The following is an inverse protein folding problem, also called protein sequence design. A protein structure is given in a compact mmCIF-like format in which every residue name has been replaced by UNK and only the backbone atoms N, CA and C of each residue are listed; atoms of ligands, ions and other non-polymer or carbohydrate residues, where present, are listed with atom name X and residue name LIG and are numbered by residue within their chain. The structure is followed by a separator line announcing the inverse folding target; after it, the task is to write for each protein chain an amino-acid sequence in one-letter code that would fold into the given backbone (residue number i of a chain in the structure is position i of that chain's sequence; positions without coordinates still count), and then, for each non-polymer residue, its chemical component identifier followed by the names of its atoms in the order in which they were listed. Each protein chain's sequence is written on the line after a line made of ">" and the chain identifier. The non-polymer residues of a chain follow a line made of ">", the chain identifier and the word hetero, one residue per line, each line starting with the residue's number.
data_IF_085324676549
#
_entry.id   IF_085324676549
#
_cell.length_a   1.000
_cell.length_b   1.000
_cell.length_c   1.000
_cell.angle_alpha   90.00
_cell.angle_beta   90.00
_cell.angle_gamma   90.00
#
_symmetry.space_group_name_H-M   'P 1'
#
loop_
_entity.id
_entity.type
_entity.pdbx_description
1 polymer ?
#
# COMPACT_ATOMS: atom_id res chain seq x y z
N UNK A 1 34.79 6.68 19.53
CA UNK A 1 33.97 6.47 20.87
C UNK A 1 33.23 5.62 20.15
N UNK A 2 33.24 3.94 21.01
CA UNK A 2 32.49 2.96 20.89
C UNK A 2 30.98 3.31 20.40
N UNK A 3 30.32 3.49 19.75
CA UNK A 3 28.85 3.09 19.70
C UNK A 3 28.27 1.63 20.20
N UNK A 4 28.19 1.55 21.63
CA UNK A 4 27.40 0.48 21.86
C UNK A 4 26.28 0.33 21.41
N UNK A 5 25.57 0.01 20.11
CA UNK A 5 24.38 -0.66 20.10
C UNK A 5 23.71 -1.49 20.93
N UNK A 6 22.50 -1.24 21.81
CA UNK A 6 21.87 -2.19 22.26
C UNK A 6 20.74 -2.83 21.62
N UNK A 7 21.80 -4.06 21.32
CA UNK A 7 20.39 -5.13 20.43
C UNK A 7 19.48 -5.89 21.01
N UNK A 8 18.54 -6.11 20.71
CA UNK A 8 17.08 -6.47 21.16
C UNK A 8 17.29 -7.92 20.19
N UNK A 9 16.89 -8.84 20.89
CA UNK A 9 16.73 -10.35 20.36
C UNK A 9 15.31 -9.94 20.13
N UNK A 10 15.40 -11.53 18.75
CA UNK A 10 14.01 -11.45 18.22
C UNK A 10 12.80 -11.36 18.98
N UNK A 11 12.75 -12.31 20.01
CA UNK A 11 11.92 -12.45 21.05
C UNK A 11 11.51 -11.12 21.33
N UNK A 12 12.42 -10.59 22.03
CA UNK A 12 11.99 -9.06 22.51
C UNK A 12 11.49 -8.52 21.59
N UNK A 13 11.63 -8.22 20.05
CA UNK A 13 11.66 -7.35 19.25
C UNK A 13 10.18 -7.17 18.80
N UNK A 14 10.18 -8.92 18.68
CA UNK A 14 8.45 -8.85 18.35
C UNK A 14 7.45 -9.07 19.28
N UNK A 15 7.42 -9.41 20.47
CA UNK A 15 6.72 -8.94 21.62
C UNK A 15 6.65 -7.55 21.72
N UNK A 16 7.91 -6.60 21.87
CA UNK A 16 7.76 -5.51 21.35
C UNK A 16 6.79 -4.74 20.83
N UNK A 17 6.99 -5.22 19.39
CA UNK A 17 5.96 -4.99 17.92
C UNK A 17 4.95 -4.67 18.84
N UNK A 18 4.45 -6.09 19.32
CA UNK A 18 2.99 -6.05 19.74
C UNK A 18 2.34 -5.24 20.44
N UNK A 19 3.18 -4.95 21.65
CA UNK A 19 3.02 -4.05 22.41
C UNK A 19 2.84 -2.74 21.69
N UNK A 20 3.57 -1.92 21.33
CA UNK A 20 3.65 -0.90 19.81
C UNK A 20 2.42 -0.80 19.32
N UNK A 21 1.94 -2.06 18.49
CA UNK A 21 0.63 -1.75 17.90
C UNK A 21 -0.33 -1.37 18.58
N UNK A 22 -0.57 -1.85 19.89
CA UNK A 22 -1.56 -1.81 20.43
C UNK A 22 -1.39 -0.43 21.24
N UNK A 23 -0.29 -0.12 21.43
CA UNK A 23 -0.09 1.63 22.00
C UNK A 23 -0.21 2.28 20.52
N UNK A 24 -0.09 2.19 19.42
CA UNK A 24 -0.88 2.95 18.26
C UNK A 24 -2.07 2.91 18.36
N UNK A 25 -2.89 1.59 18.11
CA UNK A 25 -4.21 1.38 18.75
C UNK A 25 -5.28 2.68 19.57
N UNK A 26 -3.91 2.56 20.62
CA UNK A 26 -4.50 3.45 21.75
C UNK A 26 -4.74 5.34 20.91
N UNK A 27 -3.35 5.59 20.32
CA UNK A 27 -2.84 6.83 20.21
C UNK A 27 -4.21 7.24 19.10
N UNK A 28 -3.99 6.18 17.95
CA UNK A 28 -5.16 6.29 16.67
C UNK A 28 -6.93 6.77 17.64
N UNK A 29 -7.41 6.06 18.67
CA UNK A 29 -8.52 6.62 19.37
C UNK A 29 -8.86 7.58 20.01
N UNK A 30 -7.30 7.78 20.42
CA UNK A 30 -6.97 9.22 21.63
C UNK A 30 -6.83 10.49 20.71
N UNK A 31 -6.64 10.54 19.53
CA UNK A 31 -5.87 11.63 18.58
C UNK A 31 -6.72 11.86 17.53
N UNK A 32 -7.39 12.51 17.80
CA UNK A 32 -8.39 13.32 16.38
C UNK A 32 -7.78 13.00 15.20
N UNK A 33 -6.42 13.99 15.26
CA UNK A 33 -6.04 14.06 13.62
C UNK A 33 -5.38 12.77 13.31
N UNK A 34 -4.80 11.69 14.16
CA UNK A 34 -4.33 10.25 13.37
C UNK A 34 -5.81 9.66 12.79
N UNK A 35 -6.55 9.74 13.20
CA UNK A 35 -8.09 9.05 13.02
C UNK A 35 -8.56 9.91 11.79
N UNK A 36 -8.74 11.12 11.38
CA UNK A 36 -9.33 12.12 10.12
C UNK A 36 -8.02 11.80 9.30
N UNK A 37 -6.71 11.97 9.72
CA UNK A 37 -6.31 11.37 8.28
C UNK A 37 -5.93 10.13 7.94
N UNK A 38 -6.83 8.47 8.49
CA UNK A 38 -6.47 7.26 8.59
C UNK A 38 -5.33 6.86 8.40
N UNK A 39 -4.23 7.24 9.49
CA UNK A 39 -3.04 7.05 9.57
C UNK A 39 -2.95 5.70 10.42
N UNK A 40 -2.00 4.68 10.10
CA UNK A 40 -1.74 3.50 10.28
C UNK A 40 -1.92 3.13 11.53
N UNK A 41 -2.83 1.94 12.15
CA UNK A 41 -1.95 2.39 14.01
C UNK A 41 -0.33 1.17 14.24
N UNK A 42 0.15 0.75 13.47
CA UNK A 42 1.47 0.54 13.14
C UNK A 42 2.25 1.46 12.75
N UNK A 43 1.92 2.63 12.04
CA UNK A 43 2.55 3.97 11.71
C UNK A 43 2.82 4.91 13.01
N UNK A 44 1.46 4.72 13.53
CA UNK A 44 1.02 5.90 14.68
C UNK A 44 1.86 5.16 16.21
N UNK A 45 1.74 4.08 15.85
CA UNK A 45 2.74 3.19 17.57
C UNK A 45 4.32 3.14 16.82
N UNK A 46 4.67 2.70 15.51
CA UNK A 46 6.07 2.82 15.44
C UNK A 46 7.03 4.02 15.20
N UNK A 47 6.20 4.96 14.67
CA UNK A 47 6.58 6.13 14.84
C UNK A 47 7.19 6.73 16.07
N UNK A 48 6.27 6.75 17.11
CA UNK A 48 6.34 7.23 18.72
C UNK A 48 7.33 6.29 19.06
N UNK A 49 7.96 5.29 18.80
CA UNK A 49 8.97 4.30 19.39
C UNK A 49 10.23 4.85 18.46
N UNK A 50 10.51 4.84 17.23
CA UNK A 50 11.34 5.75 16.86
C UNK A 50 11.90 6.93 17.05
N UNK A 51 10.63 8.13 17.38
CA UNK A 51 11.28 9.14 17.77
C UNK A 51 11.47 9.11 19.33
N UNK A 52 11.33 7.80 20.00
CA UNK A 52 11.74 7.69 21.81
C UNK A 52 13.14 7.26 21.24
N UNK A 53 13.10 6.55 20.34
CA UNK A 53 14.80 5.92 20.13
C UNK A 53 15.67 6.91 19.73
N UNK A 54 15.28 7.99 18.64
CA UNK A 54 16.01 9.31 18.33
C UNK A 54 16.25 10.27 19.88
N UNK A 55 15.34 10.55 20.15
CA UNK A 55 15.76 11.24 21.86
C UNK A 55 16.82 10.65 22.55
N UNK A 56 16.54 9.11 22.61
CA UNK A 56 17.89 8.24 23.01
C UNK A 56 19.23 8.59 22.67
N UNK A 57 19.50 8.40 20.91
CA UNK A 57 20.44 8.68 20.06
C UNK A 57 20.99 10.03 20.45
N UNK A 58 20.13 11.10 20.83
CA UNK A 58 20.39 11.99 20.50
C UNK A 58 21.11 12.34 21.92
N UNK A 59 20.72 11.91 23.15
CA UNK A 59 21.00 12.39 24.68
C UNK A 59 21.81 11.73 25.02
N UNK A 60 22.30 10.32 24.55
CA UNK A 60 23.25 9.65 25.19
C UNK A 60 23.91 8.92 23.88
N UNK A 61 24.03 9.25 22.88
CA UNK A 61 24.75 8.41 21.63
C UNK A 61 24.92 7.28 21.48
N UNK A 62 23.36 6.44 22.28
CA UNK A 62 23.19 5.38 22.23
C UNK A 62 22.35 4.53 20.93
N UNK A 63 22.69 3.67 20.29
CA UNK A 63 21.61 3.31 19.28
C UNK A 63 20.87 2.09 19.20
N UNK A 64 19.45 2.43 19.56
CA UNK A 64 18.43 0.89 19.73
C UNK A 64 18.95 0.23 18.53
N UNK A 65 19.72 -0.89 18.39
CA UNK A 65 18.64 -1.79 18.00
C UNK A 65 17.78 -2.99 17.29
N UNK A 66 16.79 -3.62 16.56
CA UNK A 66 16.14 -3.94 16.63
C UNK A 66 16.52 -5.47 15.99
N UNK A 67 15.70 -6.61 16.13
CA UNK A 67 16.13 -7.65 15.46
C UNK A 67 14.78 -7.82 14.43
N UNK A 68 15.28 -7.96 12.91
CA UNK A 68 13.93 -8.05 11.59
C UNK A 68 13.64 -8.94 11.07
N UNK A 69 14.27 -10.34 12.03
CA UNK A 69 14.16 -11.90 10.84
C UNK A 69 12.32 -11.31 11.00
N UNK A 70 11.92 -12.14 11.92
CA UNK A 70 10.40 -11.86 11.95
C UNK A 70 9.38 -10.88 11.07
N UNK A 71 10.24 -9.72 11.14
CA UNK A 71 9.72 -8.64 9.96
C UNK A 71 9.88 -8.79 8.40
N UNK A 72 10.71 -10.10 8.12
CA UNK A 72 11.03 -10.14 6.85
C UNK A 72 10.13 -11.53 6.88
N UNK A 73 10.08 -12.51 7.15
CA UNK A 73 9.41 -13.48 6.90
C UNK A 73 7.58 -13.09 6.90
N UNK A 74 7.32 -12.16 7.76
CA UNK A 74 5.60 -11.47 8.38
C UNK A 74 5.50 -10.61 6.43
N UNK A 75 6.63 -10.12 5.86
CA UNK A 75 6.51 -9.42 5.04
C UNK A 75 5.52 -10.24 3.35
N UNK A 76 6.72 -11.36 3.92
CA UNK A 76 6.38 -12.20 2.71
C UNK A 76 4.90 -13.37 2.55
N UNK A 77 4.74 -13.41 3.87
CA UNK A 77 3.14 -13.45 4.46
C UNK A 77 2.23 -13.07 4.03
N UNK A 78 2.60 -11.37 4.07
CA UNK A 78 1.23 -10.44 3.49
C UNK A 78 1.24 -10.72 1.90
N UNK A 79 2.50 -10.26 1.51
CA UNK A 79 2.61 -9.97 -0.02
C UNK A 79 1.94 -11.50 -0.74
N UNK A 80 2.37 -12.97 -0.13
CA UNK A 80 2.07 -13.81 -1.00
C UNK A 80 0.59 -13.80 -0.68
N UNK A 81 -0.07 -13.41 0.61
CA UNK A 81 -1.59 -13.64 0.95
C UNK A 81 -2.35 -12.39 -0.23
N UNK A 82 -2.11 -11.07 -0.28
CA UNK A 82 -2.09 -10.12 -1.48
C UNK A 82 -2.33 -11.89 -2.76
N UNK A 83 -1.28 -12.16 -3.31
CA UNK A 83 -1.12 -12.73 -4.74
C UNK A 83 -2.13 -13.82 -4.37
N UNK A 84 -2.01 -14.47 -3.09
CA UNK A 84 -2.89 -15.76 -3.20
C UNK A 84 -4.74 -15.48 -3.45
N UNK A 85 -5.09 -13.87 -3.19
CA UNK A 85 -6.13 -13.35 -3.58
C UNK A 85 -6.68 -12.56 -5.00
N UNK A 86 -5.36 -12.67 -5.78
CA UNK A 86 -5.87 -12.37 -6.82
C UNK A 86 -6.43 -13.30 -7.92
N UNK A 87 -7.54 -12.78 -8.34
CA UNK A 87 -8.01 -13.41 -9.15
C UNK A 87 -8.69 -12.79 -10.39
N UNK A 88 -8.00 -13.64 -11.82
CA UNK A 88 -8.57 -12.87 -12.68
C UNK A 88 -9.93 -12.77 -13.71
N UNK A 89 -10.75 -13.98 -12.71
CA UNK A 89 -12.49 -13.79 -12.96
C UNK A 89 -12.96 -12.73 -12.67
N UNK A 90 -12.28 -12.03 -11.49
CA UNK A 90 -12.66 -10.59 -10.78
C UNK A 90 -12.42 -9.55 -11.96
N UNK A 91 -11.52 -9.53 -12.61
CA UNK A 91 -11.62 -8.52 -13.36
C UNK A 91 -11.90 -8.66 -14.82
N UNK A 92 -12.73 -10.07 -15.06
CA UNK A 92 -13.95 -9.85 -15.95
C UNK A 92 -15.08 -9.46 -15.70
N UNK A 93 -15.15 -9.40 -13.96
CA UNK A 93 -16.75 -8.82 -13.87
C UNK A 93 -16.89 -7.28 -13.72
N UNK A 94 -15.49 -6.82 -13.54
CA UNK A 94 -15.22 -5.32 -13.38
C UNK A 94 -16.01 -4.45 -15.06
N UNK A 95 -16.09 -5.18 -16.12
CA UNK A 95 -15.95 -4.60 -17.51
C UNK A 95 -15.42 -3.86 -18.02
N UNK A 96 -16.02 -2.97 -18.95
CA UNK A 96 -15.07 -2.04 -19.23
C UNK A 96 -14.30 -0.82 -18.41
N UNK A 97 -15.26 -0.31 -17.48
CA UNK A 97 -14.70 0.73 -16.53
C UNK A 97 -13.87 0.42 -15.35
N UNK A 98 -13.70 -0.89 -15.25
CA UNK A 98 -12.72 -1.39 -14.37
C UNK A 98 -11.47 -1.44 -15.42
N UNK A 99 -11.45 -1.74 -16.58
CA UNK A 99 -10.13 -1.67 -17.30
C UNK A 99 -10.41 -0.27 -18.25
N UNK A 100 -10.81 0.33 -18.03
CA UNK A 100 -10.31 2.55 -18.20
C UNK A 100 -9.64 2.21 -17.08
N UNK A 101 -10.13 2.58 -15.67
CA UNK A 101 -9.24 3.03 -14.90
C UNK A 101 -8.04 2.08 -14.12
N UNK A 102 -8.01 0.95 -14.65
CA UNK A 102 -6.91 0.29 -14.65
C UNK A 102 -5.94 0.87 -15.81
N UNK A 103 -6.06 1.23 -16.63
CA UNK A 103 -5.31 1.56 -17.77
C UNK A 103 -4.56 3.14 -17.06
N UNK A 104 -5.46 3.81 -16.93
CA UNK A 104 -5.21 4.98 -16.07
C UNK A 104 -4.95 5.09 -14.85
N UNK A 105 -4.51 4.13 -14.61
CA UNK A 105 -3.78 3.81 -13.20
C UNK A 105 -2.57 3.90 -13.48
N UNK A 106 -2.49 2.87 -14.26
CA UNK A 106 -1.26 2.63 -14.82
C UNK A 106 0.09 3.53 -15.06
N UNK A 107 -0.85 4.16 -16.59
CA UNK A 107 -0.54 5.21 -16.86
C UNK A 107 0.38 6.26 -16.11
N UNK A 108 -0.96 6.70 -14.86
CA UNK A 108 -0.77 7.66 -13.79
C UNK A 108 0.39 7.08 -13.03
N UNK A 109 0.62 5.81 -13.09
CA UNK A 109 2.14 5.45 -11.94
C UNK A 109 3.31 5.65 -13.27
N UNK A 110 3.38 5.75 -14.00
CA UNK A 110 4.57 6.18 -14.97
C UNK A 110 4.93 7.01 -14.97
N UNK A 111 3.93 7.86 -15.15
CA UNK A 111 3.69 9.33 -14.75
C UNK A 111 4.28 9.77 -13.42
N UNK A 112 4.18 9.54 -12.33
CA UNK A 112 4.23 9.62 -11.23
C UNK A 112 5.74 9.55 -10.63
N UNK A 113 6.42 8.17 -11.26
CA UNK A 113 7.90 7.88 -11.33
C UNK A 113 8.61 8.73 -12.58
N UNK A 114 7.90 8.67 -13.76
CA UNK A 114 8.83 9.88 -14.37
C UNK A 114 9.15 11.67 -13.06
N UNK A 115 8.02 12.01 -12.80
CA UNK A 115 8.29 13.44 -11.87
C UNK A 115 9.00 12.75 -10.80
N UNK A 116 8.67 11.71 -10.30
CA UNK A 116 9.74 11.70 -9.14
C UNK A 116 10.93 11.40 -9.37
N UNK A 117 11.78 10.64 -9.90
CA UNK A 117 12.27 10.80 -11.02
C UNK A 117 13.53 11.72 -11.93
N UNK A 118 12.77 12.05 -12.44
CA UNK A 118 13.04 13.94 -13.06
C UNK A 118 13.58 14.72 -12.31
N UNK A 119 12.66 14.76 -11.02
CA UNK A 119 13.19 16.04 -10.00
C UNK A 119 14.36 15.22 -8.73
N UNK A 120 14.31 14.16 -8.99
CA UNK A 120 15.71 13.79 -8.02
C UNK A 120 16.88 14.22 -8.58
N UNK A 121 16.66 13.78 -10.39
CA UNK A 121 18.10 13.86 -11.23
C UNK A 121 18.64 15.37 -11.68
N UNK A 122 17.33 16.54 -11.28
CA UNK A 122 18.04 17.49 -11.14
C UNK A 122 18.18 17.99 -9.93
N UNK A 123 17.85 17.65 -8.64
CA UNK A 123 18.61 17.61 -7.77
C UNK A 123 19.94 16.90 -6.99
N UNK A 124 20.11 16.20 -8.37
CA UNK A 124 21.29 15.45 -8.20
C UNK A 124 21.45 14.22 -7.63
N UNK A 125 20.16 13.69 -7.21
CA UNK A 125 19.81 12.67 -6.08
C UNK A 125 19.41 11.53 -7.68
N UNK A 126 20.19 9.97 -6.43
CA UNK A 126 19.84 8.71 -7.32
C UNK A 126 18.10 8.57 -7.28
N UNK A 127 17.77 7.51 -9.02
CA UNK A 127 16.88 7.44 -9.51
C UNK A 127 15.72 6.67 -8.45
N UNK A 128 16.36 6.02 -7.57
CA UNK A 128 15.20 5.36 -6.27
C UNK A 128 15.04 6.50 -5.61
N UNK A 129 15.73 7.60 -5.12
CA UNK A 129 15.00 8.34 -3.97
C UNK A 129 13.97 8.61 -4.84
N UNK A 130 14.01 8.91 -6.60
CA UNK A 130 12.79 9.65 -6.77
C UNK A 130 11.83 8.30 -7.08
N UNK A 131 11.93 7.26 -7.09
CA UNK A 131 10.83 6.29 -6.92
C UNK A 131 10.35 6.23 -5.32
N UNK A 132 10.78 6.50 -4.58
CA UNK A 132 10.60 6.68 -3.40
C UNK A 132 9.82 7.62 -3.08
N UNK A 133 9.83 8.87 -3.50
CA UNK A 133 9.16 10.20 -3.70
C UNK A 133 7.85 9.84 -5.02
N UNK A 134 7.90 8.53 -5.54
CA UNK A 134 6.78 8.16 -6.45
C UNK A 134 5.83 6.81 -5.60
N UNK A 135 5.97 5.94 -6.91
CA UNK A 135 5.12 5.03 -6.83
C UNK A 135 5.40 3.87 -5.32
N UNK A 136 6.53 3.76 -5.22
CA UNK A 136 7.21 3.16 -4.31
C UNK A 136 6.38 3.21 -3.23
N UNK A 137 5.92 4.70 -3.15
CA UNK A 137 5.53 5.53 -1.24
C UNK A 137 3.79 5.62 -1.84
N UNK A 138 3.63 6.09 -2.41
CA UNK A 138 2.82 7.03 -2.63
C UNK A 138 1.07 6.19 -2.98
N UNK A 139 1.57 4.95 -3.70
CA UNK A 139 0.57 4.06 -4.52
C UNK A 139 1.14 2.45 -3.66
N UNK A 140 2.20 2.30 -3.32
CA UNK A 140 2.22 0.90 -3.04
C UNK A 140 2.25 1.08 -1.72
N UNK A 141 2.05 1.79 -0.63
CA UNK A 141 2.09 2.46 0.57
C UNK A 141 3.47 2.62 1.44
N UNK A 142 3.24 1.95 2.64
CA UNK A 142 4.64 1.76 3.36
C UNK A 142 4.76 0.09 3.42
N UNK A 143 3.78 -0.59 2.83
CA UNK A 143 4.69 -1.78 2.73
C UNK A 143 5.35 -2.13 2.12
N UNK A 144 4.97 -1.57 0.36
CA UNK A 144 6.29 -1.36 -1.07
C UNK A 144 7.41 -0.68 -0.60
N UNK A 145 7.09 0.47 0.27
CA UNK A 145 8.53 1.13 0.45
C UNK A 145 9.66 0.69 1.77
N UNK A 146 9.28 -0.17 2.65
CA UNK A 146 9.68 -1.09 3.19
C UNK A 146 10.04 -2.39 2.88
N UNK A 147 9.27 -3.03 1.80
CA UNK A 147 9.90 -3.56 1.11
C UNK A 147 10.87 -3.31 -0.12
N UNK A 148 11.60 -2.15 -0.61
CA UNK A 148 12.18 -2.23 -1.76
C UNK A 148 13.25 -1.60 -0.96
N UNK A 149 13.29 -1.33 -0.04
CA UNK A 149 13.93 0.03 0.88
C UNK A 149 15.64 -0.82 0.94
N UNK A 150 15.38 -2.14 1.05
CA UNK A 150 17.20 -3.04 1.50
C UNK A 150 17.28 -2.75 -0.37
N UNK A 151 16.84 -3.17 -1.15
CA UNK A 151 17.14 -3.53 -2.38
C UNK A 151 17.84 -1.97 -2.84
N UNK A 152 16.99 -0.90 -2.66
CA UNK A 152 17.20 0.26 -3.19
C UNK A 152 18.56 1.56 -2.47
N UNK A 153 19.00 0.58 -1.21
CA UNK A 153 20.22 0.96 -0.25
C UNK A 153 21.07 -0.07 -1.17
N UNK A 154 21.23 -1.07 -1.23
CA UNK A 154 22.21 -1.86 -1.36
C UNK A 154 22.77 -1.44 -2.94
N UNK A 155 21.59 -1.68 -4.08
CA UNK A 155 22.06 -1.65 -5.38
C UNK A 155 22.11 -0.60 -6.22
N UNK A 156 21.02 0.81 -5.19
CA UNK A 156 21.02 2.22 -6.01
C UNK A 156 21.41 3.29 -4.75
N UNK A 157 22.11 3.11 -3.89
CA UNK A 157 22.59 3.92 -3.50
C UNK A 157 22.16 5.06 -2.07
N UNK A 158 20.63 5.01 -1.85
CA UNK A 158 19.41 5.33 -1.50
C UNK A 158 19.40 5.04 0.03
N UNK A 159 20.55 6.31 0.48
CA UNK A 159 21.09 5.91 2.06
C UNK A 159 19.47 6.14 2.64
N UNK A 160 19.07 5.65 3.77
CA UNK A 160 18.18 5.65 4.34
C UNK A 160 16.50 5.32 3.78
N UNK A 161 16.56 4.72 2.37
CA UNK A 161 15.22 4.23 1.34
C UNK A 161 14.43 4.08 2.35
N UNK A 162 14.40 3.40 3.64
CA UNK A 162 13.22 2.62 4.17
C UNK A 162 12.70 3.59 5.17
N UNK A 163 13.30 5.15 5.16
CA UNK A 163 12.76 6.21 6.52
C UNK A 163 12.15 7.15 5.06
N UNK A 164 12.29 7.48 4.37
CA UNK A 164 12.17 8.37 3.13
C UNK A 164 10.77 7.98 2.55
N UNK A 165 10.95 6.34 2.46
CA UNK A 165 9.80 5.78 1.99
C UNK A 165 8.67 5.77 2.88
N UNK A 166 8.83 5.59 4.51
CA UNK A 166 7.61 5.38 5.08
C UNK A 166 7.16 6.81 5.34
N UNK A 167 8.28 8.00 5.95
CA UNK A 167 8.08 9.12 5.32
C UNK A 167 7.12 9.74 4.38
N UNK A 168 7.52 9.32 3.35
CA UNK A 168 6.68 9.63 2.12
C UNK A 168 5.10 9.55 1.87
N UNK A 169 5.37 8.09 2.38
CA UNK A 169 4.03 7.11 2.02
C UNK A 169 2.76 7.69 3.57
N UNK A 170 3.56 8.27 4.63
CA UNK A 170 2.77 8.99 5.68
C UNK A 170 1.97 9.95 5.27
N UNK A 171 3.29 11.05 4.56
CA UNK A 171 2.64 12.47 4.51
C UNK A 171 1.69 12.27 3.01
N UNK A 172 1.92 11.32 2.26
CA UNK A 172 1.16 10.46 1.21
C UNK A 172 -0.43 10.60 1.34
N UNK A 173 -0.62 9.55 2.66
CA UNK A 173 -1.75 9.51 2.78
C UNK A 173 -2.73 10.74 3.44
N UNK A 174 -1.98 11.74 3.84
CA UNK A 174 -2.25 12.78 4.53
C UNK A 174 -2.69 14.02 3.53
N UNK A 175 -2.02 13.88 2.46
CA UNK A 175 -2.02 14.85 1.33
C UNK A 175 -3.46 14.42 0.39
N UNK A 176 -3.66 13.00 0.51
CA UNK A 176 -4.49 11.98 -0.08
C UNK A 176 -5.85 12.32 0.27
N UNK A 177 -6.12 12.43 1.94
CA UNK A 177 -7.07 12.49 2.51
C UNK A 177 -7.51 14.02 2.53
N UNK A 178 -6.44 14.58 2.96
CA UNK A 178 -6.92 16.55 2.00
C UNK A 178 -7.54 17.14 0.77
N UNK A 179 -6.88 15.81 -0.33
CA UNK A 179 -7.39 16.63 -1.77
C UNK A 179 -8.53 15.64 -2.30
N UNK A 180 -8.92 14.49 -1.75
CA UNK A 180 -10.23 13.96 -2.14
C UNK A 180 -11.23 14.85 -2.34
N UNK A 181 -12.07 15.56 -1.20
CA UNK A 181 -13.03 16.16 -0.75
C UNK A 181 -13.08 17.25 -1.85
N UNK A 182 -11.88 18.37 -1.45
CA UNK A 182 -11.77 19.28 -2.69
C UNK A 182 -11.61 19.00 -4.14
N UNK A 183 -11.30 17.65 -4.26
CA UNK A 183 -11.20 17.27 -6.13
C UNK A 183 -12.37 17.13 -6.54
N UNK A 184 -13.15 16.00 -5.42
CA UNK A 184 -14.82 15.50 -5.71
C UNK A 184 -15.59 16.91 -6.01
N UNK A 185 -15.75 18.26 -4.77
CA UNK A 185 -16.60 19.45 -4.76
C UNK A 185 -16.75 19.65 -5.72
N UNK A 186 -15.22 19.84 -6.78
CA UNK A 186 -15.04 21.00 -7.80
C UNK A 186 -15.55 20.09 -8.76
N UNK A 187 -15.01 18.53 -9.07
CA UNK A 187 -15.44 17.68 -9.94
C UNK A 187 -17.11 18.00 -10.20
N UNK A 188 -18.01 17.85 -9.28
CA UNK A 188 -19.67 17.95 -8.93
C UNK A 188 -20.20 19.42 -9.44
N UNK A 189 -19.65 20.18 -8.35
CA UNK A 189 -20.08 21.88 -8.52
C UNK A 189 -19.67 22.16 -9.51
N UNK A 190 -18.55 22.40 -10.32
CA UNK A 190 -17.77 23.29 -11.06
C UNK A 190 -18.01 22.69 -12.54
N UNK A 191 -17.46 21.17 -12.84
CA UNK A 191 -17.83 20.53 -13.63
C UNK A 191 -19.24 20.03 -14.19
N UNK A 192 -19.88 20.09 -13.29
CA UNK A 192 -21.46 19.48 -13.60
C UNK A 192 -22.06 17.86 -13.67
N UNK A 193 -21.04 17.38 -12.78
CA UNK A 193 -21.58 16.21 -12.45
C UNK A 193 -22.17 16.07 -11.03
N UNK A 194 -22.90 16.69 -11.67
CA UNK A 194 -24.00 16.21 -10.37
C UNK A 194 -24.87 15.28 -10.55
N UNK A 195 -25.31 14.42 -9.29
CA UNK A 195 -26.05 13.59 -9.42
C UNK A 195 -27.57 13.65 -10.07
N UNK A 196 -28.35 12.50 -10.78
CA UNK A 196 -28.98 12.50 -12.07
C UNK A 196 -30.63 12.60 -11.08
N UNK A 197 -31.51 13.68 -11.00
CA UNK A 197 -32.74 13.54 -10.54
C UNK A 197 -33.12 12.45 -10.52
N UNK A 198 -33.25 11.83 -11.78
CA UNK A 198 -33.95 10.76 -12.02
C UNK A 198 -33.61 9.24 -11.49
N UNK A 199 -32.61 9.58 -11.15
CA UNK A 199 -31.72 7.82 -10.68
C UNK A 199 -32.46 7.08 -9.72
N UNK A 200 -33.25 5.69 -9.69
CA UNK A 200 -33.72 5.19 -8.57
C UNK A 200 -32.55 5.43 -7.16
N UNK A 201 -33.48 5.11 -6.64
CA UNK A 201 -32.55 5.58 -5.06
C UNK A 201 -31.73 4.34 -4.51
N UNK A 202 -30.48 4.20 -5.26
CA UNK A 202 -29.44 3.34 -4.82
C UNK A 202 -29.35 3.09 -3.47
N UNK A 203 -29.71 2.03 -2.90
CA UNK A 203 -30.25 1.82 -1.17
C UNK A 203 -28.28 2.39 -1.12
N UNK A 204 -28.52 3.14 0.18
CA UNK A 204 -27.02 3.46 1.08
C UNK A 204 -26.20 2.33 1.08
N UNK A 205 -25.37 2.01 0.17
CA UNK A 205 -24.26 0.87 0.91
C UNK A 205 -23.54 1.32 2.12
N UNK A 206 -24.29 1.08 2.75
CA UNK A 206 -23.87 0.82 4.72
C UNK A 206 -22.92 -0.59 4.56
N UNK A 207 -22.38 -0.64 4.90
CA UNK A 207 -20.95 -1.89 4.83
C UNK A 207 -21.37 -2.74 3.11
N UNK A 208 -20.37 -2.83 2.89
CA UNK A 208 -20.34 -3.73 1.63
C UNK A 208 -20.37 -5.09 2.01
N UNK A 209 -21.18 -5.70 2.85
CA UNK A 209 -21.39 -6.96 2.90
C UNK A 209 -21.79 -8.09 1.59
N UNK A 210 -20.52 -8.23 0.52
CA UNK A 210 -20.43 -9.02 -0.16
C UNK A 210 -21.03 -10.27 0.26
N UNK A 211 -21.93 -10.97 -0.68
CA UNK A 211 -22.96 -12.25 0.00
C UNK A 211 -22.06 -13.51 -0.71
N UNK A 212 -21.16 -13.43 0.25
CA UNK A 212 -20.32 -14.37 0.86
C UNK A 212 -20.08 -14.55 2.11
N UNK A 213 -20.88 -13.56 3.11
CA UNK A 213 -20.82 -14.04 4.23
C UNK A 213 -21.99 -15.43 4.99
N UNK A 214 -22.15 -16.03 3.81
CA UNK A 214 -22.91 -17.31 3.95
C UNK A 214 -22.06 -18.32 5.11
N UNK A 215 -21.19 -18.00 5.22
CA UNK A 215 -19.43 -19.16 5.84
C UNK A 215 -18.83 -18.47 6.73
N UNK A 216 -18.96 -17.11 6.95
CA UNK A 216 -18.45 -16.16 7.87
C UNK A 216 -17.81 -16.52 9.00
N UNK A 217 -16.78 -17.66 9.60
CA UNK A 217 -16.52 -17.87 10.43
C UNK A 217 -15.12 -17.99 10.53
N UNK A 218 -13.87 -17.64 11.55
CA UNK A 218 -12.82 -17.77 11.12
C UNK A 218 -12.62 -18.96 11.44
N UNK A 219 -11.83 -20.08 11.24
CA UNK A 219 -11.86 -21.61 11.84
C UNK A 219 -10.79 -21.77 12.11
N UNK A 220 -10.29 -22.36 13.25
CA UNK A 220 -8.71 -23.26 13.16
C UNK A 220 -8.19 -23.60 12.28
N UNK A 221 -9.78 -24.93 11.30
CA UNK A 221 -8.96 -25.67 10.33
C UNK A 221 -8.96 -24.47 9.48
N UNK A 222 -9.52 -23.94 9.32
CA UNK A 222 -9.86 -22.49 7.85
C UNK A 222 -8.17 -21.40 8.18
N UNK A 223 -7.59 -21.64 9.54
CA UNK A 223 -6.10 -20.64 9.48
C UNK A 223 -5.01 -21.88 9.63
N UNK A 224 -5.37 -23.07 10.39
CA UNK A 224 -4.15 -24.18 9.49
C UNK A 224 -4.03 -24.25 8.36
N UNK A 225 -4.85 -24.24 7.39
CA UNK A 225 -5.27 -24.54 6.04
C UNK A 225 -4.67 -23.16 5.03
N UNK A 226 -5.32 -22.25 5.78
CA UNK A 226 -4.23 -20.84 4.72
C UNK A 226 -3.31 -20.37 5.08
N UNK A 227 -2.55 -20.98 6.49
CA UNK A 227 -0.95 -20.75 6.79
C UNK A 227 0.12 -22.14 5.95
N UNK A 228 -0.69 -23.02 5.34
CA UNK A 228 -0.33 -24.25 5.41
C UNK A 228 0.02 -23.46 3.65
N UNK A 229 -1.18 -23.39 2.79
CA UNK A 229 -1.14 -22.88 1.29
C UNK A 229 0.00 -21.64 0.99
N UNK A 230 -0.60 -20.53 2.58
CA UNK A 230 0.46 -19.67 2.04
C UNK A 230 1.92 -19.87 2.33
N UNK A 231 2.61 -20.81 3.28
CA UNK A 231 3.89 -21.02 3.54
C UNK A 231 4.10 -21.84 2.46
N UNK A 232 3.79 -22.73 0.92
CA UNK A 232 3.43 -23.71 -0.05
C UNK A 232 4.00 -22.59 -1.15
N UNK A 233 3.27 -21.44 -1.03
CA UNK A 233 3.65 -20.29 -2.03
C UNK A 233 4.68 -19.88 -1.76
N UNK A 234 5.38 -19.40 -0.47
CA UNK A 234 6.03 -18.54 -0.02
C UNK A 234 7.68 -19.45 -0.23
N UNK A 235 7.25 -20.93 0.19
CA UNK A 235 8.47 -22.28 -0.63
C UNK A 235 9.04 -21.94 -2.01
N UNK A 236 7.69 -21.75 -2.48
CA UNK A 236 7.88 -22.03 -4.22
C UNK A 236 8.53 -20.39 -4.19
N UNK A 237 7.90 -19.29 -3.93
CA UNK A 237 8.55 -18.19 -3.95
C UNK A 237 9.85 -17.66 -4.14
N UNK A 238 10.19 -18.21 -2.94
CA UNK A 238 11.66 -17.89 -2.86
C UNK A 238 12.83 -19.32 -3.80
N UNK A 239 12.34 -20.28 -3.69
CA UNK A 239 13.18 -20.88 -4.47
C UNK A 239 12.97 -20.59 -6.14
N UNK A 240 11.88 -20.20 -6.61
CA UNK A 240 11.72 -19.60 -7.85
C UNK A 240 12.65 -18.50 -7.90
N UNK A 241 13.01 -17.49 -7.07
CA UNK A 241 13.79 -16.06 -6.91
C UNK A 241 14.83 -16.53 -7.17
N UNK A 242 15.60 -18.07 -6.57
CA UNK A 242 17.05 -18.37 -6.04
C UNK A 242 17.08 -19.18 -7.84
N UNK A 243 16.14 -19.64 -8.54
CA UNK A 243 16.27 -20.51 -10.17
C UNK A 243 16.35 -18.99 -10.63
N UNK A 244 15.80 -18.12 -10.64
CA UNK A 244 15.68 -17.03 -11.76
C UNK A 244 17.56 -16.14 -11.51
N UNK A 245 17.53 -16.05 -10.37
CA UNK A 245 19.04 -14.92 -10.29
C UNK A 245 20.04 -15.99 -10.58
N UNK A 246 20.54 -17.43 -10.53
CA UNK A 246 21.42 -18.04 -10.58
C UNK A 246 20.87 -18.71 -12.28
N UNK A 247 19.60 -18.41 -12.91
CA UNK A 247 19.60 -19.42 -13.99
C UNK A 247 19.94 -18.38 -15.11
N UNK A 248 18.69 -16.96 -14.96
CA UNK A 248 18.54 -16.20 -16.09
C UNK A 248 19.63 -14.37 -15.73
N UNK A 249 20.22 -14.95 -14.28
CA UNK A 249 20.69 -13.21 -13.96
C UNK A 249 19.34 -11.75 -13.41
N UNK A 250 17.98 -12.40 -12.96
CA UNK A 250 17.34 -12.11 -12.71
C UNK A 250 17.31 -11.72 -11.63
N UNK A 251 17.66 -10.95 -10.52
CA UNK A 251 17.64 -10.41 -9.97
C UNK A 251 16.62 -9.51 -9.06
N UNK A 252 15.01 -10.33 -8.92
CA UNK A 252 14.07 -9.58 -8.21
C UNK A 252 14.27 -9.79 -6.95
N UNK A 253 13.25 -8.70 -6.04
CA UNK A 253 12.81 -9.22 -4.85
C UNK A 253 12.45 -10.71 -4.46
N UNK A 254 12.82 -10.89 -3.45
CA UNK A 254 12.05 -12.04 -3.28
C UNK A 254 10.33 -11.94 -2.73
N UNK A 255 9.71 -10.71 -1.93
CA UNK A 255 8.63 -10.55 -2.15
C UNK A 255 7.58 -10.23 -3.56
N UNK A 256 8.17 -9.95 -4.17
CA UNK A 256 7.63 -9.93 -5.43
C UNK A 256 7.51 -10.91 -6.50
N UNK A 257 8.45 -11.84 -6.14
CA UNK A 257 8.55 -13.63 -6.71
C UNK A 257 7.60 -14.25 -6.16
N UNK A 258 7.18 -14.18 -4.52
CA UNK A 258 6.11 -14.92 -3.85
C UNK A 258 4.95 -14.18 -3.70
N UNK A 259 4.49 -13.36 -4.31
CA UNK A 259 3.50 -12.52 -4.71
C UNK A 259 2.84 -13.08 -6.18
N UNK A 260 3.73 -12.81 -6.63
CA UNK A 260 3.55 -13.88 -8.43
C UNK A 260 3.24 -15.50 -8.31
N UNK A 261 4.05 -16.15 -7.28
CA UNK A 261 3.44 -17.26 -7.04
C UNK A 261 2.30 -17.28 -6.59
N UNK A 262 1.89 -16.84 -5.29
CA UNK A 262 0.30 -16.43 -5.25
C UNK A 262 -0.95 -16.58 -6.05
N UNK A 263 -0.64 -15.64 -7.26
CA UNK A 263 -1.21 -15.31 -7.94
C UNK A 263 -1.58 -16.71 -9.16
N UNK A 264 -0.23 -17.05 -9.26
CA UNK A 264 0.10 -18.60 -10.27
C UNK A 264 -0.96 -19.54 -9.74
N UNK A 265 -0.73 -19.66 -8.31
CA UNK A 265 -1.38 -20.91 -7.80
C UNK A 265 -2.89 -20.87 -7.56
N UNK A 266 -3.47 -19.40 -7.08
CA UNK A 266 -4.89 -19.31 -7.08
C UNK A 266 -5.70 -18.65 -8.76
N UNK A 267 -4.86 -19.00 -9.28
CA UNK A 267 -5.67 -18.99 -10.56
C UNK A 267 -5.48 -20.37 -10.90
N UNK A 268 -4.68 -21.60 -10.82
CA UNK A 268 -4.41 -22.88 -11.74
C UNK A 268 -4.52 -24.01 -10.35
N UNK A 269 -4.86 -23.94 -9.52
CA UNK A 269 -4.90 -24.83 -8.25
C UNK A 269 -5.81 -25.18 -7.89
N UNK A 270 -7.14 -24.22 -7.71
CA UNK A 270 -8.21 -24.55 -8.23
C UNK A 270 -9.27 -25.09 -9.53
N UNK A 271 -8.23 -24.47 -10.81
CA UNK A 271 -9.15 -25.50 -11.38
C UNK A 271 -8.63 -27.47 -11.95
N UNK A 272 -7.38 -27.30 -11.43
CA UNK A 272 -6.93 -28.46 -11.51
C UNK A 272 -7.46 -29.16 -10.14
N UNK A 273 -7.37 -28.88 -8.84
CA UNK A 273 -7.99 -29.35 -8.00
C UNK A 273 -9.54 -29.18 -7.36
N UNK A 274 -10.23 -29.13 -7.84
CA UNK A 274 -11.69 -28.78 -7.81
C UNK A 274 -12.75 -28.69 -6.67
N UNK A 275 -11.43 -30.15 -5.72
CA UNK A 275 -12.21 -30.69 -4.86
C UNK A 275 -11.69 -29.73 -3.69
N UNK A 276 -10.36 -28.93 -3.53
CA UNK A 276 -9.26 -28.71 -2.57
C UNK A 276 -10.31 -27.10 -2.32
N UNK A 277 -10.52 -27.12 -1.01
CA UNK A 277 -10.90 -25.82 -0.23
C UNK A 277 -9.98 -24.99 -0.28
N UNK A 278 -10.08 -24.37 -1.22
CA UNK A 278 -8.78 -22.88 -1.39
C UNK A 278 -9.33 -21.97 -0.90
N UNK A 279 -8.18 -21.54 0.12
CA UNK A 279 -8.15 -20.00 1.03
C UNK A 279 -8.57 -18.50 0.62
N UNK A 280 -8.57 -18.67 -0.85
CA UNK A 280 -8.54 -17.04 -1.25
C UNK A 280 -10.06 -16.57 -0.92
N UNK A 281 -9.99 -15.42 -0.76
CA UNK A 281 -11.44 -14.55 -0.29
C UNK A 281 -11.75 -15.41 0.49
N UNK A 282 -11.26 -16.09 2.32
CA UNK A 282 -11.35 -16.79 2.76
C UNK A 282 -10.97 -15.30 4.24
N UNK A 283 -12.02 -15.50 5.02
CA UNK A 283 -11.87 -14.90 6.19
C UNK A 283 -10.63 -15.18 7.39
N UNK A 284 -10.18 -16.56 7.06
CA UNK A 284 -8.61 -16.63 7.79
C UNK A 284 -7.78 -16.20 7.17
N UNK A 285 -7.86 -16.02 5.86
CA UNK A 285 -6.60 -15.97 4.82
C UNK A 285 -6.83 -14.25 5.07
N UNK A 286 -7.25 -13.48 5.18
CA UNK A 286 -8.18 -12.07 5.68
C UNK A 286 -6.87 -11.76 6.88
N UNK A 287 -7.65 -12.34 7.80
CA UNK A 287 -6.86 -12.16 9.17
C UNK A 287 -5.87 -12.40 9.24
N UNK A 288 -5.20 -13.18 8.77
CA UNK A 288 -3.66 -14.13 8.68
C UNK A 288 -2.58 -12.79 8.52
N UNK A 289 -3.80 -12.43 6.89
CA UNK A 289 -2.85 -11.18 5.76
C UNK A 289 -2.66 -9.71 7.01
N UNK A 290 -3.84 -9.36 7.62
CA UNK A 290 -4.01 -8.81 8.33
C UNK A 290 -2.96 -8.64 9.42
N UNK A 291 -3.05 -8.97 10.24
CA UNK A 291 -1.80 -9.60 11.31
C UNK A 291 0.01 -9.74 11.14
N UNK A 292 -0.25 -10.13 9.91
CA UNK A 292 1.41 -10.31 9.10
C UNK A 292 1.61 -8.55 8.61
N UNK A 293 0.67 -7.98 7.86
CA UNK A 293 0.71 -6.50 7.72
C UNK A 293 1.18 -5.43 9.47
N UNK A 294 0.09 -5.79 9.81
CA UNK A 294 0.68 -4.80 11.54
C UNK A 294 1.42 -5.04 11.83
N UNK A 295 1.97 -6.49 12.21
CA UNK A 295 3.31 -6.53 12.77
C UNK A 295 4.09 -6.53 12.27
N UNK A 296 4.28 -6.64 10.85
CA UNK A 296 5.76 -6.28 9.90
C UNK A 296 5.89 -4.95 10.02
N UNK A 297 4.70 -3.75 9.50
CA UNK A 297 4.60 -2.43 9.82
C UNK A 297 5.27 -1.76 11.06
N UNK A 298 4.66 -2.57 11.96
CA UNK A 298 5.14 -2.12 13.27
C UNK A 298 6.56 -1.90 13.58
N UNK A 299 7.07 -3.37 13.41
CA UNK A 299 8.87 -3.72 13.42
C UNK A 299 9.43 -2.87 12.58
N UNK A 300 9.28 -2.62 11.32
CA UNK A 300 10.01 -1.63 10.53
C UNK A 300 9.61 -0.13 10.75
N UNK A 301 8.70 0.31 11.48
CA UNK A 301 8.24 1.51 11.72
C UNK A 301 9.08 2.43 12.84
N UNK A 302 9.06 1.03 13.94
CA UNK A 302 9.51 0.97 15.59
C UNK A 302 11.11 1.36 15.23
N UNK A 303 11.78 0.54 14.01
CA UNK A 303 13.31 0.25 13.83
C UNK A 303 13.80 1.23 13.27
N UNK A 304 13.22 2.49 12.42
CA UNK A 304 13.55 3.57 11.48
C UNK A 304 14.31 4.08 12.11
N UNK A 305 15.61 4.76 11.53
CA UNK A 305 17.18 5.56 12.16
C UNK A 305 16.47 6.92 11.67
N UNK A 306 15.85 7.91 12.51
CA UNK A 306 15.16 9.24 11.73
C UNK A 306 16.48 10.18 11.76
N UNK A 307 17.37 9.90 12.10
CA UNK A 307 18.83 10.64 11.86
C UNK A 307 19.11 10.70 10.62
N UNK A 308 18.89 9.87 9.84
CA UNK A 308 19.28 9.66 8.90
C UNK A 308 18.44 10.75 7.64
N UNK A 309 17.11 11.18 8.02
CA UNK A 309 16.52 12.05 7.22
C UNK A 309 17.17 13.34 7.17
N UNK A 310 17.86 13.70 8.07
CA UNK A 310 17.82 15.60 8.22
C UNK A 310 18.31 15.63 6.67
N UNK A 311 19.22 15.44 6.25
CA UNK A 311 19.36 15.47 4.61
C UNK A 311 18.39 15.81 3.62
N UNK A 312 17.82 15.06 3.81
CA UNK A 312 16.68 14.47 2.49
C UNK A 312 15.24 15.15 2.56
N UNK A 313 14.99 15.63 3.53
CA UNK A 313 13.76 16.43 4.09
C UNK A 313 13.18 17.24 2.88
N UNK A 314 14.20 18.34 2.31
CA UNK A 314 13.97 18.84 1.56
C UNK A 314 13.64 18.77 -0.31
N UNK A 315 14.28 17.95 -0.53
CA UNK A 315 14.55 17.43 -1.78
C UNK A 315 12.32 16.44 -1.66
N UNK A 316 12.22 15.32 -1.01
CA UNK A 316 11.50 14.93 -0.36
C UNK A 316 10.02 15.20 -0.64
N UNK A 317 10.11 16.46 0.48
CA UNK A 317 8.80 17.34 0.74
C UNK A 317 8.59 18.15 -0.72
N UNK A 318 9.73 18.62 -2.01
CA UNK A 318 9.64 19.22 -3.30
C UNK A 318 8.77 18.42 -4.20
N UNK A 319 9.17 16.72 -3.94
CA UNK A 319 8.64 15.97 -4.66
C UNK A 319 7.40 15.48 -4.52
N UNK A 320 6.77 15.25 -3.36
CA UNK A 320 5.41 15.25 -3.02
C UNK A 320 4.66 16.31 -2.99
N UNK A 321 5.10 18.02 -3.00
CA UNK A 321 4.26 18.58 -3.29
C UNK A 321 3.68 18.70 -5.13
N UNK A 322 4.86 18.46 -6.26
CA UNK A 322 4.81 17.82 -7.40
C UNK A 322 3.50 17.12 -7.81
N UNK A 323 3.81 15.43 -6.80
CA UNK A 323 3.10 14.77 -6.59
C UNK A 323 1.46 15.20 -6.63
N UNK A 324 1.52 15.87 -5.67
CA UNK A 324 -0.17 16.47 -5.41
C UNK A 324 -0.56 17.35 -6.78
N UNK A 325 0.00 18.05 -7.03
CA UNK A 325 -0.31 19.12 -8.63
C UNK A 325 -0.49 17.87 -9.03
N UNK A 326 0.12 17.03 -9.78
CA UNK A 326 0.06 15.95 -10.89
C UNK A 326 -1.24 15.09 -10.49
N UNK A 327 -1.51 14.67 -9.42
CA UNK A 327 -2.66 13.93 -9.04
C UNK A 327 -3.59 14.85 -9.25
N UNK A 328 -3.67 15.84 -8.76
CA UNK A 328 -4.94 17.11 -9.27
C UNK A 328 -5.45 17.02 -10.65
N UNK A 329 -4.29 17.45 -11.47
CA UNK A 329 -4.31 17.68 -12.50
C UNK A 329 -4.59 16.64 -13.52
N UNK A 330 -4.22 14.99 -13.43
CA UNK A 330 -4.18 13.74 -13.69
C UNK A 330 -5.51 13.77 -13.82
N UNK A 331 -6.29 13.66 -12.08
CA UNK A 331 -8.14 13.17 -12.34
C UNK A 331 -8.78 14.36 -12.45
N UNK A 332 -8.48 15.43 -12.99
CA UNK A 332 -9.04 16.25 -13.76
C UNK A 332 -9.71 16.15 -15.27
N UNK A 333 -7.83 15.94 -15.67
CA UNK A 333 -7.86 16.22 -17.52
C UNK A 333 -7.68 14.60 -17.80
N UNK A 334 -7.29 13.78 -16.95
CA UNK A 334 -7.70 12.25 -17.81
C UNK A 334 -8.90 11.21 -16.88
N UNK A 335 -8.57 11.53 -15.99
CA UNK A 335 -9.61 10.12 -14.65
C UNK A 335 -10.95 10.79 -15.13
N UNK A 336 -11.44 12.23 -14.93
CA UNK A 336 -12.91 12.27 -14.92
C UNK A 336 -13.40 12.28 -16.26
N UNK A 337 -12.29 12.64 -17.48
CA UNK A 337 -13.28 12.65 -18.72
C UNK A 337 -13.38 11.33 -19.38
N UNK A 338 -12.68 10.18 -19.22
CA UNK A 338 -12.46 8.77 -19.78
C UNK A 338 -13.15 8.29 -18.57
N UNK A 339 -13.15 8.38 -17.44
CA UNK A 339 -14.62 7.40 -16.77
C UNK A 339 -15.99 8.11 -17.12
N UNK A 340 -16.34 8.74 -18.11
CA UNK A 340 -17.55 9.48 -18.09
C UNK A 340 -18.45 10.39 -18.07
N UNK A 341 -17.32 11.56 -17.07
CA UNK A 341 -18.36 12.86 -16.54
C UNK A 341 -19.12 13.02 -16.21
N UNK A 342 -19.60 11.98 -15.33
CA UNK A 342 -20.95 11.90 -14.56
C UNK A 342 -20.13 11.97 -13.51
N UNK A 343 -21.46 11.76 -12.39
CA UNK A 343 -21.63 12.00 -10.69
C UNK A 343 -20.32 10.23 -10.17
N UNK A 344 -20.52 9.08 -11.09
CA UNK A 344 -19.18 8.10 -10.52
C UNK A 344 -18.57 8.66 -10.90
N UNK A 345 -18.37 8.98 -11.94
CA UNK A 345 -16.52 9.60 -12.60
C UNK A 345 -16.11 10.54 -11.50
N UNK A 346 -16.78 11.21 -10.69
CA UNK A 346 -17.21 12.27 -10.06
C UNK A 346 -16.18 11.72 -8.54
N UNK A 347 -17.09 10.94 -7.88
CA UNK A 347 -16.80 10.03 -6.75
C UNK A 347 -15.69 9.43 -7.08
N UNK A 348 -15.35 8.82 -8.34
CA UNK A 348 -14.17 7.99 -8.58
C UNK A 348 -12.95 8.80 -8.79
N UNK A 349 -12.85 10.35 -9.20
CA UNK A 349 -12.00 11.03 -8.90
C UNK A 349 -11.64 11.52 -7.54
N UNK A 350 -12.50 11.50 -6.56
CA UNK A 350 -12.35 12.12 -5.22
C UNK A 350 -11.56 10.52 -4.52
N UNK A 351 -12.25 9.30 -4.93
CA UNK A 351 -11.31 7.57 -4.93
C UNK A 351 -10.00 7.67 -4.66
N UNK A 352 -9.66 7.84 -6.46
CA UNK A 352 -8.43 8.05 -7.02
C UNK A 352 -7.69 9.26 -6.53
N UNK A 353 -7.83 10.23 -5.75
CA UNK A 353 -6.79 11.05 -4.89
C UNK A 353 -6.53 10.43 -3.77
N UNK A 354 -7.52 9.51 -3.10
CA UNK A 354 -7.12 9.33 -2.02
C UNK A 354 -6.21 7.48 -2.23
N UNK A 355 -6.39 6.90 -3.32
CA UNK A 355 -5.55 6.05 -3.80
C UNK A 355 -4.17 6.33 -4.22
N UNK A 356 -4.05 7.11 -5.10
CA UNK A 356 -2.75 7.71 -6.16
C UNK A 356 -1.53 8.47 -5.37
N UNK A 357 -2.07 8.83 -4.28
CA UNK A 357 -1.09 9.41 -2.90
C UNK A 357 -1.12 8.51 -1.58
N UNK A 358 -2.04 7.46 -1.66
CA UNK A 358 -1.95 7.28 -0.34
C UNK A 358 -2.43 5.54 -0.19
N UNK A 359 -3.62 5.15 0.37
CA UNK A 359 -3.65 3.84 0.29
C UNK A 359 -5.05 3.33 0.13
N UNK A 360 -5.92 2.20 -0.23
CA UNK A 360 -7.38 1.75 -0.68
C UNK A 360 -8.09 2.20 0.80
N UNK A 361 -7.93 2.25 1.82
CA UNK A 361 -8.31 2.82 3.08
C UNK A 361 -9.21 4.66 2.76
N UNK A 362 -8.00 5.22 2.87
CA UNK A 362 -7.89 6.68 2.59
C UNK A 362 -9.23 7.00 0.75
N UNK A 363 -8.84 5.85 0.04
CA UNK A 363 -9.73 5.99 -0.93
C UNK A 363 -10.93 5.78 -0.63
N UNK A 364 -11.40 4.94 0.05
CA UNK A 364 -12.88 4.55 0.68
C UNK A 364 -13.23 5.86 2.24
N UNK A 365 -12.45 6.42 1.86
CA UNK A 365 -12.79 7.56 3.21
C UNK A 365 -13.23 8.49 2.44
N UNK A 366 -12.48 9.07 1.01
CA UNK A 366 -12.98 10.21 0.16
C UNK A 366 -14.24 9.93 -0.40
N UNK A 367 -14.08 8.77 -0.89
CA UNK A 367 -15.59 8.43 -1.58
C UNK A 367 -16.71 8.40 -0.62
N UNK A 368 -16.60 7.81 0.91
CA UNK A 368 -17.35 7.97 1.40
C UNK A 368 -18.19 9.25 1.84
N UNK A 369 -16.92 10.40 2.24
CA UNK A 369 -17.04 11.92 2.55
C UNK A 369 -18.07 12.51 1.39
N UNK A 370 -17.45 12.10 0.30
CA UNK A 370 -18.56 12.68 -1.00
C UNK A 370 -20.12 11.98 -0.87
N UNK A 371 -19.82 10.94 -1.02
CA UNK A 371 -21.47 10.56 -1.51
C UNK A 371 -22.16 10.67 0.27
N UNK A 372 -21.90 10.79 1.30
CA UNK A 372 -22.34 11.14 2.78
C UNK A 372 -22.95 12.53 1.95
N UNK A 373 -22.44 13.50 1.31
CA UNK A 373 -23.18 15.17 0.79
C UNK A 373 -23.96 14.70 -0.10
N UNK A 374 -22.97 14.14 -1.22
CA UNK A 374 -24.01 13.90 -2.46
C UNK A 374 -24.62 12.56 -3.10
N UNK A 375 -24.93 11.73 -2.48
CA UNK A 375 -25.94 10.21 -2.33
C UNK A 375 -24.49 9.26 -2.84
N UNK A 376 -25.38 8.40 -2.76
CA UNK A 376 -24.60 6.85 -3.06
C UNK A 376 -24.59 6.65 -4.42
N UNK A 377 -23.05 6.23 -4.69
CA UNK A 377 -22.04 5.55 -6.01
C UNK A 377 -21.58 4.33 -6.21
N UNK A 378 -22.74 3.67 -6.38
CA UNK A 378 -22.66 2.17 -6.02
C UNK A 378 -21.69 1.39 -6.91
N UNK A 379 -21.49 1.71 -8.39
CA UNK A 379 -20.85 1.72 -9.09
C UNK A 379 -18.78 2.14 -8.90
N UNK A 380 -19.16 2.71 -8.10
CA UNK A 380 -17.73 3.55 -8.29
C UNK A 380 -16.95 2.54 -7.17
N UNK A 381 -17.94 2.02 -5.52
CA UNK A 381 -17.29 1.40 -4.87
C UNK A 381 -17.19 0.03 -4.79
N UNK A 382 -17.57 -0.78 -5.98
CA UNK A 382 -16.84 -1.68 -7.00
C UNK A 382 -15.95 -1.72 -7.39
N UNK A 383 -15.61 -0.58 -8.59
CA UNK A 383 -14.22 -0.87 -9.62
C UNK A 383 -13.33 -0.73 -8.79
N UNK A 384 -13.43 1.28 -8.19
CA UNK A 384 -12.05 1.02 -7.56
C UNK A 384 -11.28 0.22 -6.68
N UNK A 385 -11.89 -0.51 -5.69
CA UNK A 385 -11.27 -1.54 -4.53
C UNK A 385 -10.36 -2.76 -5.12
N UNK A 386 -11.35 -3.21 -6.54
CA UNK A 386 -11.01 -4.06 -7.28
C UNK A 386 -9.40 -3.72 -8.43
N UNK A 387 -9.39 -2.38 -8.50
CA UNK A 387 -8.34 -2.08 -9.42
C UNK A 387 -7.02 -2.01 -7.82
N UNK A 388 -7.19 -1.12 -6.96
CA UNK A 388 -6.46 -1.08 -6.10
C UNK A 388 -5.84 -2.42 -4.86
N UNK A 389 -6.41 -3.39 -5.08
CA UNK A 389 -6.40 -4.59 -4.31
C UNK A 389 -5.32 -5.48 -4.85
N UNK A 390 -4.65 -5.59 -6.11
CA UNK A 390 -3.50 -6.45 -6.43
C UNK A 390 -2.50 -5.92 -7.43
N UNK A 391 -3.76 -5.68 -8.82
CA UNK A 391 -3.22 -5.26 -10.26
C UNK A 391 -2.02 -4.18 -9.93
N UNK A 392 -2.65 -3.66 -9.02
CA UNK A 392 -1.51 -1.99 -8.58
C UNK A 392 -0.31 -2.46 -8.36
N UNK A 393 0.21 -3.73 -7.38
CA UNK A 393 1.40 -4.09 -6.81
C UNK A 393 1.87 -5.09 -7.47
N UNK A 394 1.52 -5.67 -8.68
CA UNK A 394 1.90 -5.96 -9.41
C UNK A 394 2.45 -5.54 -10.78
N UNK A 395 1.31 -4.54 -10.86
CA UNK A 395 1.96 -3.10 -11.78
C UNK A 395 3.60 -2.42 -11.16
N UNK A 396 2.85 -2.14 -10.01
CA UNK A 396 4.00 -1.26 -9.42
C UNK A 396 5.40 -1.84 -9.56
N UNK A 397 5.33 -3.27 -8.97
CA UNK A 397 7.11 -4.11 -9.13
C UNK A 397 7.28 -3.59 -10.86
N UNK A 398 6.51 -4.44 -11.39
CA UNK A 398 7.38 -4.13 -12.95
C UNK A 398 7.43 -2.76 -13.63
N UNK A 399 6.38 -1.87 -13.26
CA UNK A 399 7.33 -0.16 -13.18
C UNK A 399 8.31 0.20 -12.45
N UNK A 400 8.56 -0.43 -11.31
CA UNK A 400 9.75 0.18 -10.53
C UNK A 400 10.95 -0.18 -10.90
N UNK A 401 11.16 -1.37 -11.70
CA UNK A 401 12.20 -2.28 -12.11
C UNK A 401 12.11 -1.62 -13.43
N UNK A 402 11.41 -1.44 -13.98
CA UNK A 402 11.61 -0.71 -15.56
C UNK A 402 12.39 1.15 -15.23
N UNK A 403 12.18 1.31 -14.79
CA UNK A 403 12.74 2.53 -13.77
C UNK A 403 14.09 2.20 -13.21
N UNK A 404 14.38 1.57 -12.74
CA UNK A 404 15.53 0.86 -11.78
C UNK A 404 16.93 0.28 -13.35
N UNK A 405 16.18 0.21 -14.28
CA UNK A 405 16.95 0.09 -15.27
C UNK A 405 16.78 -1.74 -15.34
N UNK A 406 15.88 -2.33 -15.10
CA UNK A 406 15.64 -3.93 -15.05
C UNK A 406 15.56 -4.54 -16.65
#
# INVERSE_FOLDING_TARGET
>A
MTEEALPLSEFVSFNLAILVYFLGVRLNKKIPFLRHYNIPEPVSGGLLVAVLAFIVFLALDTEISFSLQSRDYLLYCFFTAIGLNARFGDLVKGGKPLLILLCLTVGYMLLQNVVGTSIAAVLGLPVGFGLLGGTVSLVGGHGTAIAWGPKLVADYGVAGAVEIGAATATLGLVAASLLGGPIGNYLIEKRGAKPDPGRPQEAPIIGIETAREADARVTHTGLMRSLLVLNVAIALGVGLQEALEVGVGLDLPVFVVCLFCGIVLSNSVPLVFRKMTWPAGSQSLAVISDLALGIFLTMSLMSLQLWTLAGLAGPMLLILFMQIVIAALFIILAVFPLMGRDYNAAVLGAGFAGFALGATPTAIANMTAVTKRYGPATQAFLILPLVSAFFVDLANALIILLFLGG
#
